data_IF_487150572201
#
_entry.id   IF_487150572201
#
_cell.length_a   1.000
_cell.length_b   1.000
_cell.length_c   1.000
_cell.angle_alpha   90.00
_cell.angle_beta   90.00
_cell.angle_gamma   90.00
#
_symmetry.space_group_name_H-M   'P 1'
#
loop_
_entity.id
_entity.type
_entity.pdbx_description
1 polymer ?
#
# COMPACT_ATOMS: atom_id res chain seq x y z
N UNK A 1 -6.53 -12.67 -7.63
CA UNK A 1 -5.10 -13.34 -7.43
C UNK A 1 -4.22 -13.20 -8.60
N UNK A 2 -4.16 -13.34 -9.75
CA UNK A 2 -3.09 -13.48 -11.20
C UNK A 2 -2.60 -12.02 -10.94
N UNK A 3 -3.08 -10.89 -10.27
CA UNK A 3 -2.69 -9.61 -10.37
C UNK A 3 -1.88 -9.28 -8.95
N UNK A 4 -2.70 -9.56 -7.97
CA UNK A 4 -1.67 -9.45 -6.93
C UNK A 4 -0.53 -10.88 -6.70
N UNK A 5 -0.46 -11.57 -7.40
CA UNK A 5 1.24 -12.03 -7.43
C UNK A 5 2.26 -11.69 -8.35
N UNK A 6 1.75 -11.34 -9.53
CA UNK A 6 2.68 -10.01 -9.96
C UNK A 6 3.23 -8.32 -9.61
N UNK A 7 2.44 -7.94 -8.85
CA UNK A 7 2.77 -6.87 -8.12
C UNK A 7 3.27 -7.56 -6.75
N UNK A 8 3.11 -8.46 -6.18
CA UNK A 8 3.97 -9.24 -4.85
C UNK A 8 5.53 -9.25 -5.36
N UNK A 9 5.73 -10.11 -6.74
CA UNK A 9 6.83 -10.06 -7.46
C UNK A 9 7.97 -9.23 -7.94
N UNK A 10 6.89 -7.79 -8.14
CA UNK A 10 7.11 -7.01 -9.26
C UNK A 10 8.10 -6.05 -7.70
N UNK A 11 7.35 -6.04 -6.42
CA UNK A 11 7.86 -5.71 -5.02
C UNK A 11 9.00 -6.39 -4.74
N UNK A 12 9.25 -7.86 -4.28
CA UNK A 12 10.17 -8.29 -4.41
C UNK A 12 11.48 -8.33 -5.41
N UNK A 13 11.65 -7.76 -6.54
CA UNK A 13 12.11 -7.70 -7.69
C UNK A 13 12.85 -6.12 -7.12
N UNK A 14 12.04 -5.04 -7.17
CA UNK A 14 12.70 -3.74 -6.86
C UNK A 14 13.10 -3.61 -5.26
N UNK A 15 12.68 -4.60 -4.41
CA UNK A 15 13.22 -4.44 -2.85
C UNK A 15 14.42 -5.22 -3.35
N UNK A 16 14.88 -6.22 -4.04
CA UNK A 16 16.31 -6.99 -3.87
C UNK A 16 17.12 -5.89 -5.07
N UNK A 17 16.77 -5.25 -5.81
CA UNK A 17 17.27 -4.21 -6.64
C UNK A 17 18.04 -2.89 -5.83
N UNK A 18 17.00 -2.36 -5.21
CA UNK A 18 17.04 -1.18 -4.17
C UNK A 18 18.74 -1.80 -2.89
N UNK A 19 18.59 -3.27 -2.47
CA UNK A 19 19.44 -3.91 -1.76
C UNK A 19 20.66 -4.02 -2.21
N UNK A 20 20.59 -4.10 -3.68
CA UNK A 20 22.24 -4.35 -4.35
C UNK A 20 22.23 -3.24 -4.63
N UNK A 21 21.90 -2.08 -4.92
CA UNK A 21 22.58 -0.60 -5.24
C UNK A 21 22.86 -0.40 -4.00
N UNK A 22 22.28 -0.02 -2.95
CA UNK A 22 22.84 0.55 -1.58
C UNK A 22 24.21 -0.42 -1.06
N UNK A 23 24.03 -1.55 -1.36
CA UNK A 23 25.38 -2.78 -1.09
C UNK A 23 26.62 -2.18 -1.59
N UNK A 24 25.91 -1.62 -2.94
CA UNK A 24 27.45 -1.12 -3.71
C UNK A 24 27.44 -0.06 -3.47
N UNK A 25 26.81 0.75 -3.40
CA UNK A 25 26.60 2.14 -3.01
C UNK A 25 27.90 2.25 -1.42
N UNK A 26 28.03 0.98 -0.47
CA UNK A 26 28.61 1.26 0.72
C UNK A 26 29.93 0.94 0.39
N UNK A 27 29.42 -0.39 0.01
CA UNK A 27 30.91 -1.00 -0.05
C UNK A 27 31.75 -1.77 -1.22
N UNK A 28 31.37 -1.18 -2.56
CA UNK A 28 32.20 -0.98 -3.73
C UNK A 28 32.86 0.22 -3.93
N UNK A 29 34.35 -0.07 -4.18
CA UNK A 29 35.19 0.91 -5.32
C UNK A 29 34.52 1.83 -6.36
N UNK A 30 33.65 2.53 -6.09
CA UNK A 30 33.11 3.10 -7.28
C UNK A 30 33.75 4.41 -7.88
N UNK A 31 33.59 4.86 -9.21
CA UNK A 31 33.71 5.72 -10.00
C UNK A 31 32.86 6.88 -9.47
N UNK A 32 32.94 7.98 -9.57
CA UNK A 32 31.99 8.98 -9.31
C UNK A 32 30.90 8.66 -10.34
N UNK A 33 30.71 8.89 -11.71
CA UNK A 33 29.96 8.61 -12.91
C UNK A 33 29.04 7.24 -12.12
N UNK A 34 29.76 6.34 -11.77
CA UNK A 34 28.75 5.01 -11.18
C UNK A 34 28.25 5.47 -10.10
N UNK A 35 28.55 6.07 -9.32
CA UNK A 35 27.75 6.19 -7.69
C UNK A 35 26.82 7.40 -8.07
N UNK A 36 26.62 8.25 -9.24
CA UNK A 36 25.69 8.83 -9.46
C UNK A 36 24.42 8.37 -10.12
N UNK A 37 24.94 7.45 -11.16
CA UNK A 37 24.24 6.59 -11.99
C UNK A 37 22.97 5.86 -10.37
N UNK A 38 23.77 5.41 -9.62
CA UNK A 38 23.32 3.96 -8.91
C UNK A 38 22.39 5.03 -7.72
N UNK A 39 23.02 5.74 -7.35
CA UNK A 39 21.89 6.91 -6.82
C UNK A 39 20.39 7.26 -7.31
N UNK A 40 21.11 8.18 -8.51
CA UNK A 40 19.98 7.65 -9.44
C UNK A 40 18.66 7.04 -9.71
N UNK A 41 19.25 6.07 -10.24
CA UNK A 41 18.55 4.77 -9.97
C UNK A 41 17.68 4.74 -8.70
N UNK A 42 18.49 4.73 -7.53
CA UNK A 42 17.84 4.01 -5.96
C UNK A 42 16.83 5.33 -5.74
N UNK A 43 16.93 6.83 -6.69
CA UNK A 43 16.20 7.54 -6.44
C UNK A 43 14.69 7.22 -7.16
N UNK A 44 14.59 6.45 -7.97
CA UNK A 44 13.34 6.17 -8.80
C UNK A 44 13.15 5.09 -8.19
N UNK A 45 13.57 4.05 -7.88
CA UNK A 45 13.34 2.63 -7.34
C UNK A 45 12.74 3.00 -6.14
N UNK A 46 12.87 3.93 -5.12
CA UNK A 46 12.63 4.07 -3.92
C UNK A 46 11.26 4.24 -3.90
N UNK A 47 10.20 5.22 -4.68
CA UNK A 47 8.94 5.41 -4.94
C UNK A 47 7.94 4.15 -5.60
N UNK A 48 8.69 3.43 -6.47
CA UNK A 48 7.99 2.63 -6.84
C UNK A 48 7.92 0.89 -5.86
N UNK A 49 8.73 1.24 -5.17
CA UNK A 49 8.80 0.18 -3.70
C UNK A 49 7.34 0.63 -3.37
N UNK A 50 7.44 1.58 -2.18
CA UNK A 50 6.21 2.31 -2.04
C UNK A 50 5.05 2.08 -2.13
N UNK A 51 5.02 2.58 -3.42
CA UNK A 51 3.40 2.23 -4.45
C UNK A 51 3.22 0.97 -4.05
N UNK A 52 3.90 -0.26 -4.83
CA UNK A 52 3.60 -1.28 -4.49
C UNK A 52 3.54 -1.88 -3.60
N UNK A 53 4.44 -1.75 -2.26
CA UNK A 53 4.20 -2.02 -1.03
C UNK A 53 2.49 -1.45 -0.24
N UNK A 54 2.01 0.04 -0.89
CA UNK A 54 0.85 0.37 -0.32
C UNK A 54 -0.25 -0.69 -1.49
N UNK A 55 -0.25 -1.18 -2.59
CA UNK A 55 -1.25 -1.54 -3.42
C UNK A 55 -1.25 -2.91 -2.51
N UNK A 56 0.03 -4.32 -2.38
CA UNK A 56 -0.18 -5.15 -1.66
C UNK A 56 -1.19 -5.16 -0.25
N UNK A 57 -0.63 -4.31 0.71
CA UNK A 57 -1.32 -3.61 1.96
C UNK A 57 -2.65 -3.32 1.93
N UNK A 58 -2.93 -2.92 1.10
CA UNK A 58 -4.69 -2.55 0.38
C UNK A 58 -5.37 -3.68 -0.18
N UNK A 59 -4.72 -4.51 -0.74
CA UNK A 59 -5.10 -5.69 -1.11
C UNK A 59 -5.35 -6.75 -0.01
N UNK A 60 -4.19 -7.00 0.68
CA UNK A 60 -4.26 -7.53 1.83
C UNK A 60 -5.55 -7.58 3.27
N UNK A 61 -5.87 -5.91 3.32
CA UNK A 61 -7.20 -5.38 3.96
C UNK A 61 -7.91 -5.32 3.80
N UNK A 62 -8.32 -5.37 2.19
CA UNK A 62 -9.77 -5.74 1.32
C UNK A 62 -10.18 -7.03 1.51
N UNK A 63 -9.08 -7.77 1.33
CA UNK A 63 -9.32 -9.66 1.47
C UNK A 63 -9.80 -9.87 2.80
N UNK A 64 -9.65 -9.20 4.33
CA UNK A 64 -9.84 -9.33 5.17
C UNK A 64 -10.75 -9.19 5.91
N UNK A 65 -11.56 -8.17 4.72
CA UNK A 65 -13.07 -7.87 4.92
C UNK A 65 -14.14 -9.06 5.03
N UNK A 66 -14.08 -9.75 4.32
CA UNK A 66 -15.07 -10.79 3.88
C UNK A 66 -14.39 -12.10 5.56
N UNK A 67 -13.83 -11.77 6.12
CA UNK A 67 -13.80 -12.85 7.46
C UNK A 67 -13.14 -12.21 8.61
N UNK A 68 -12.87 -10.78 8.68
CA UNK A 68 -12.23 -9.91 10.00
C UNK A 68 -12.43 -8.51 9.91
N UNK A 69 -14.08 -7.83 9.91
CA UNK A 69 -14.28 -6.83 9.13
C UNK A 69 -13.58 -5.40 10.00
N UNK A 70 -13.55 -5.79 11.22
CA UNK A 70 -12.76 -4.58 12.09
C UNK A 70 -11.70 -4.49 11.80
N UNK A 71 -10.97 -5.75 11.72
CA UNK A 71 -9.12 -5.51 11.31
C UNK A 71 -9.37 -5.11 10.34
N UNK A 72 -9.68 -5.41 9.34
CA UNK A 72 -9.62 -4.98 7.83
C UNK A 72 -9.88 -3.24 7.58
N UNK A 73 -10.56 -2.63 8.20
CA UNK A 73 -11.59 -1.46 8.57
C UNK A 73 -10.24 -0.52 9.12
N UNK A 74 -9.86 -1.23 10.45
CA UNK A 74 -8.44 -0.10 11.36
C UNK A 74 -7.27 -0.19 10.01
N UNK A 75 -6.73 -1.88 9.41
CA UNK A 75 -5.50 -1.52 8.37
C UNK A 75 -5.77 -0.27 7.23
N UNK A 76 -6.97 -0.31 6.25
CA UNK A 76 -7.99 0.69 5.74
C UNK A 76 -7.48 2.39 5.87
N UNK A 77 -7.53 2.36 7.31
CA UNK A 77 -7.84 3.78 7.78
C UNK A 77 -5.84 4.19 8.49
N UNK A 78 -5.63 3.08 8.39
CA UNK A 78 -4.11 3.44 8.78
C UNK A 78 -3.52 3.47 7.60
N UNK A 79 -3.95 2.91 6.47
CA UNK A 79 -3.12 3.60 5.26
C UNK A 79 -3.83 4.79 4.44
N UNK A 80 -4.67 5.72 5.30
CA UNK A 80 -5.26 6.30 4.87
C UNK A 80 -6.37 6.63 4.17
N UNK A 81 -7.00 5.25 3.79
CA UNK A 81 -8.05 5.42 3.13
C UNK A 81 -9.30 5.26 3.93
N UNK A 82 -10.43 5.70 3.49
CA UNK A 82 -12.07 5.58 4.30
C UNK A 82 -12.89 5.03 3.69
N UNK A 83 -13.20 4.20 4.78
CA UNK A 83 -14.20 3.00 4.99
C UNK A 83 -15.58 3.81 5.04
N UNK A 84 -16.36 3.91 3.88
CA UNK A 84 -18.47 4.20 4.40
C UNK A 84 -18.50 2.62 4.66
N UNK A 85 -19.14 3.08 5.72
CA UNK A 85 -20.03 2.21 6.65
C UNK A 85 -21.48 2.44 6.21
N UNK A 86 -22.10 1.56 5.32
CA UNK A 86 -23.09 1.22 4.69
C UNK A 86 -24.30 0.34 5.79
N UNK A 87 -25.32 0.75 6.00
CA UNK A 87 -26.28 -0.11 6.45
C UNK A 87 -27.47 -0.27 5.98
N UNK A 88 -28.43 -0.83 5.82
CA UNK A 88 -30.25 -1.43 5.37
C UNK A 88 -30.95 -1.15 5.79
N UNK A 89 -31.66 -0.34 5.66
CA UNK A 89 -32.94 0.04 6.74
C UNK A 89 -33.78 0.83 6.07
N UNK A 90 -34.87 0.54 5.88
CA UNK A 90 -36.36 0.42 5.11
C UNK A 90 -36.26 0.48 3.73
N UNK A 91 -35.79 -0.49 3.23
CA UNK A 91 -35.52 -1.05 1.91
C UNK A 91 -34.55 -0.26 1.32
N UNK A 92 -33.78 0.54 1.69
CA UNK A 92 -32.84 2.04 1.50
C UNK A 92 -31.60 1.42 2.14
N UNK A 93 -30.12 1.62 1.09
CA UNK A 93 -29.03 2.23 2.07
C UNK A 93 -29.20 3.28 2.02
N UNK A 94 -28.27 3.47 3.51
CA UNK A 94 -27.84 4.62 4.05
C UNK A 94 -26.26 4.45 4.60
N UNK A 95 -25.42 5.91 4.37
CA UNK A 95 -24.25 5.14 5.06
C UNK A 95 -24.53 5.69 6.48
N UNK A 96 -23.76 5.11 7.26
CA UNK A 96 -23.93 5.62 8.90
C UNK A 96 -23.26 6.95 9.57
N UNK A 97 -22.38 7.26 8.70
CA UNK A 97 -22.04 9.21 9.12
C UNK A 97 -23.29 10.27 8.83
N UNK A 98 -24.79 9.65 8.12
CA UNK A 98 -25.52 10.33 8.12
C UNK A 98 -26.54 10.03 9.59
N UNK A 99 -26.53 8.62 9.78
CA UNK A 99 -27.53 8.45 11.07
C UNK A 99 -26.77 9.20 12.05
N UNK A 100 -26.16 9.55 12.60
CA UNK A 100 -25.43 10.39 13.62
C UNK A 100 -25.73 11.52 13.92
N UNK A 101 -25.98 12.24 12.70
CA UNK A 101 -26.51 13.65 12.30
C UNK A 101 -27.56 14.17 12.50
N UNK A 102 -28.51 13.11 12.30
CA UNK A 102 -29.69 12.66 12.60
C UNK A 102 -30.48 12.57 14.03
N UNK A 103 -30.01 11.95 14.64
CA UNK A 103 -29.94 11.83 16.20
C UNK A 103 -29.93 12.59 17.05
N UNK A 104 -29.83 13.80 16.69
CA UNK A 104 -28.60 14.83 17.89
C UNK A 104 -29.78 16.42 17.77
N UNK A 105 -30.79 16.03 16.97
CA UNK A 105 -32.11 17.29 16.62
C UNK A 105 -33.90 16.58 17.92
#
# INVERSE_FOLDING_TARGET
MSIQIKTIQRYEEVTQLLYNIRKSLFFDDLKKHERETLEDQKNYLEPERVALKNSIDFHQAYDLLDSDSETAIMKLTELGWSVEEWEFENDTWRSKDQHESIRNF
#
